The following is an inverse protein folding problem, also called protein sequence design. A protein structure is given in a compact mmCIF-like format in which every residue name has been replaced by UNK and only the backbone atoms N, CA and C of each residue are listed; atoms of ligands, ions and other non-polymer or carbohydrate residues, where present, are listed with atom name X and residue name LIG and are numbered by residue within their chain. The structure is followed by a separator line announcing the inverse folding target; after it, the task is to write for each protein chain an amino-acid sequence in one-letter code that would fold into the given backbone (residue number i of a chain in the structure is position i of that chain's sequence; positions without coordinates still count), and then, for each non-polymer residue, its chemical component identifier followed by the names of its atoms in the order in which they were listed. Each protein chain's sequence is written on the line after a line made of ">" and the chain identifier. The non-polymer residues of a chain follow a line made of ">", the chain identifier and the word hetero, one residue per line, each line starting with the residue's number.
data_IF_745968690194
#
_entry.id   IF_745968690194
#
_cell.length_a   1.000
_cell.length_b   1.000
_cell.length_c   1.000
_cell.angle_alpha   90.00
_cell.angle_beta   90.00
_cell.angle_gamma   90.00
#
_symmetry.space_group_name_H-M   'P 1'
#
loop_
_entity.id
_entity.type
_entity.pdbx_description
1 polymer ?
#
# COMPACT_ATOMS: atom_id res chain seq x y z
N UNK A 1 -0.95 5.03 -35.14
CA UNK A 1 -0.38 6.38 -34.56
C UNK A 1 -1.19 6.47 -33.25
N UNK A 2 -0.96 6.05 -32.01
CA UNK A 2 -1.71 6.46 -30.65
C UNK A 2 -0.78 6.33 -29.77
N UNK A 3 0.65 6.16 -30.22
CA UNK A 3 1.48 6.56 -28.84
C UNK A 3 1.94 7.74 -28.15
N UNK A 4 1.84 8.65 -28.99
CA UNK A 4 2.32 10.44 -28.80
C UNK A 4 1.10 10.59 -27.74
N UNK A 5 -0.33 10.33 -28.03
CA UNK A 5 -1.01 11.14 -26.77
C UNK A 5 -0.82 10.13 -25.41
N UNK A 6 -0.39 9.24 -25.48
CA UNK A 6 -0.08 8.38 -24.20
C UNK A 6 0.85 9.21 -23.72
N UNK A 7 2.03 9.35 -24.19
CA UNK A 7 3.36 9.69 -23.61
C UNK A 7 2.98 10.98 -22.90
N UNK A 8 2.42 11.88 -24.00
CA UNK A 8 2.48 13.78 -23.91
C UNK A 8 1.28 13.20 -22.38
N UNK A 9 0.24 12.93 -22.50
CA UNK A 9 -0.63 12.66 -21.26
C UNK A 9 0.66 12.42 -19.58
N UNK A 10 1.12 11.22 -20.23
CA UNK A 10 2.14 10.74 -18.97
C UNK A 10 2.73 11.68 -18.35
N UNK A 11 3.70 12.93 -19.51
CA UNK A 11 4.56 13.69 -19.15
C UNK A 11 4.21 15.23 -18.41
N UNK A 12 2.73 15.25 -18.95
CA UNK A 12 2.06 16.66 -18.34
C UNK A 12 1.53 15.82 -16.95
N UNK A 13 1.25 14.93 -16.54
CA UNK A 13 0.70 13.86 -15.25
C UNK A 13 1.95 14.09 -14.13
N UNK A 14 2.74 13.67 -14.91
CA UNK A 14 4.41 13.81 -14.09
C UNK A 14 5.13 14.95 -13.51
N UNK A 15 4.52 16.18 -14.75
CA UNK A 15 5.23 17.51 -14.43
C UNK A 15 4.13 18.12 -13.39
N UNK A 16 3.04 17.66 -13.51
CA UNK A 16 2.05 18.42 -12.44
C UNK A 16 2.43 17.64 -11.08
N UNK A 17 2.29 16.43 -11.13
CA UNK A 17 2.73 15.51 -9.90
C UNK A 17 4.19 16.12 -9.00
N UNK A 18 4.94 16.37 -10.02
CA UNK A 18 6.15 17.14 -9.89
C UNK A 18 5.89 18.41 -9.02
N UNK A 19 5.23 19.40 -9.73
CA UNK A 19 5.00 21.05 -9.19
C UNK A 19 4.06 20.63 -8.55
N UNK A 20 3.81 19.71 -7.99
CA UNK A 20 3.00 19.57 -6.43
C UNK A 20 4.15 19.20 -4.73
N UNK A 21 3.96 19.70 -4.00
CA UNK A 21 4.50 19.06 -2.82
C UNK A 21 4.62 17.79 -2.34
N UNK A 22 3.88 17.08 -3.07
CA UNK A 22 3.21 15.63 -3.26
C UNK A 22 4.18 14.63 -2.46
N UNK A 23 5.49 14.78 -3.96
CA UNK A 23 6.54 13.67 -3.65
C UNK A 23 7.88 14.28 -2.65
N UNK A 24 8.02 15.51 -2.45
CA UNK A 24 8.61 15.38 -1.35
C UNK A 24 8.16 15.71 -0.31
N UNK A 25 7.14 15.78 0.11
CA UNK A 25 6.82 15.43 1.66
C UNK A 25 6.23 14.34 2.04
N UNK A 26 6.32 12.94 1.00
CA UNK A 26 6.04 12.04 0.90
C UNK A 26 7.39 11.35 0.92
N UNK A 27 8.47 11.94 0.41
CA UNK A 27 9.35 11.23 0.88
C UNK A 27 10.56 11.66 2.08
N UNK A 28 10.16 12.51 2.79
CA UNK A 28 10.36 13.75 3.54
C UNK A 28 10.01 12.86 5.00
N UNK A 29 8.72 12.25 4.76
CA UNK A 29 7.96 11.79 6.03
C UNK A 29 8.61 9.97 5.60
N UNK A 30 8.33 9.93 5.16
CA UNK A 30 8.92 8.07 5.03
C UNK A 30 10.67 8.55 5.34
N UNK A 31 11.74 9.02 5.22
CA UNK A 31 12.72 9.02 5.22
C UNK A 31 12.61 9.59 7.07
N UNK A 32 11.65 10.15 7.91
CA UNK A 32 11.30 10.01 9.24
C UNK A 32 10.46 8.89 9.81
N UNK A 33 9.97 8.23 9.02
CA UNK A 33 9.31 6.57 9.66
C UNK A 33 10.15 5.88 9.40
N UNK A 34 11.73 5.81 8.70
CA UNK A 34 12.22 5.24 8.53
C UNK A 34 13.63 5.31 9.28
N UNK A 35 13.97 6.48 9.94
CA UNK A 35 14.83 6.69 11.34
C UNK A 35 13.93 6.62 12.73
N UNK A 36 12.99 6.34 12.84
CA UNK A 36 12.58 6.22 14.20
C UNK A 36 12.15 4.29 13.83
N UNK A 37 11.96 3.85 14.89
CA UNK A 37 11.87 2.39 15.81
C UNK A 37 11.34 1.83 14.35
N UNK A 38 11.89 0.07 14.67
CA UNK A 38 11.22 -1.12 13.55
C UNK A 38 9.82 -0.55 13.60
N UNK A 39 9.31 -1.01 12.17
CA UNK A 39 7.87 -1.53 12.23
C UNK A 39 6.88 -0.10 12.92
N UNK A 40 7.52 0.64 12.80
CA UNK A 40 7.07 1.88 12.86
C UNK A 40 6.08 2.71 11.54
N UNK A 41 5.17 3.67 12.19
CA UNK A 41 4.38 4.20 11.26
C UNK A 41 4.55 6.18 11.76
N UNK A 42 4.85 7.00 10.56
CA UNK A 42 4.90 8.29 11.30
C UNK A 42 3.51 9.07 10.17
N UNK A 43 2.50 9.65 10.93
CA UNK A 43 1.48 10.68 10.41
C UNK A 43 1.97 12.21 10.36
N UNK A 44 1.88 12.94 9.24
CA UNK A 44 2.04 14.14 9.22
C UNK A 44 0.79 14.77 8.89
N UNK A 45 -0.03 16.14 8.94
CA UNK A 45 -0.94 16.37 8.58
C UNK A 45 -0.71 17.31 7.66
N UNK A 46 -0.85 18.11 6.44
CA UNK A 46 -0.55 19.72 5.88
C UNK A 46 -1.98 19.93 5.27
N UNK A 47 -2.55 20.98 5.86
CA UNK A 47 -3.88 21.76 5.99
C UNK A 47 -4.93 20.41 5.69
N UNK A 48 -5.55 19.91 4.88
CA UNK A 48 -6.50 18.73 4.68
C UNK A 48 -6.17 17.43 4.09
N UNK A 49 -4.50 17.79 3.72
CA UNK A 49 -4.47 16.43 3.73
C UNK A 49 -3.49 15.96 4.68
N UNK A 50 -3.24 14.61 5.00
CA UNK A 50 -2.75 13.42 5.87
C UNK A 50 -1.92 12.71 5.09
N UNK A 51 -0.85 12.61 5.23
CA UNK A 51 0.49 12.31 4.82
C UNK A 51 0.31 10.48 5.84
N UNK A 52 0.63 9.53 5.58
CA UNK A 52 1.17 8.10 6.23
C UNK A 52 1.93 7.98 5.91
N UNK A 53 3.56 7.44 6.35
CA UNK A 53 4.52 7.06 5.85
C UNK A 53 4.73 5.72 7.34
N UNK A 54 5.31 4.50 5.99
CA UNK A 54 5.20 3.29 7.03
C UNK A 54 6.64 2.78 6.62
N UNK A 55 7.24 2.68 8.05
CA UNK A 55 8.90 2.28 8.27
C UNK A 55 9.22 1.00 7.22
N UNK A 56 9.89 1.40 5.85
CA UNK A 56 10.61 0.21 5.44
C UNK A 56 11.74 -0.77 5.88
N UNK A 57 12.03 -0.01 6.97
CA UNK A 57 12.80 -0.83 7.84
C UNK A 57 12.23 -1.94 9.00
N UNK A 58 11.67 -2.86 8.14
CA UNK A 58 10.66 -3.74 8.78
C UNK A 58 11.52 -5.19 9.61
N UNK A 59 11.06 -5.10 10.35
CA UNK A 59 12.00 -6.89 11.33
C UNK A 59 10.74 -7.62 11.35
N UNK A 60 10.08 -8.26 9.83
CA UNK A 60 9.12 -9.16 9.50
C UNK A 60 9.63 -10.41 10.16
N UNK A 61 9.47 -10.89 11.11
CA UNK A 61 10.49 -11.96 11.96
C UNK A 61 9.21 -13.43 10.59
N UNK A 62 10.11 -13.07 9.29
CA UNK A 62 10.25 -14.12 8.26
C UNK A 62 10.40 -15.21 8.63
N UNK A 63 9.87 -15.91 9.12
CA UNK A 63 10.51 -17.31 9.90
C UNK A 63 9.58 -18.50 8.75
N UNK A 64 8.42 -17.97 8.46
CA UNK A 64 7.75 -18.62 7.88
C UNK A 64 7.97 -18.47 6.18
N UNK A 65 7.72 -19.77 5.55
CA UNK A 65 8.10 -20.02 3.89
C UNK A 65 6.97 -18.67 3.15
N UNK A 66 6.02 -18.42 3.68
CA UNK A 66 4.62 -17.96 3.02
C UNK A 66 5.09 -16.52 3.10
N UNK A 67 5.77 -15.76 3.81
CA UNK A 67 6.26 -14.63 3.82
C UNK A 67 7.09 -14.22 2.70
N UNK A 68 7.89 -14.97 1.88
CA UNK A 68 8.49 -14.67 0.84
C UNK A 68 7.91 -15.27 -0.62
N UNK A 69 6.72 -15.80 -0.32
CA UNK A 69 6.11 -16.48 -1.72
C UNK A 69 4.71 -15.26 -2.05
N UNK A 70 4.35 -15.17 -3.46
CA UNK A 70 2.59 -15.16 -3.70
C UNK A 70 1.91 -16.16 -2.36
N UNK A 71 0.63 -15.01 -1.76
CA UNK A 71 -0.31 -15.95 -1.51
C UNK A 71 -1.29 -15.18 -1.40
N UNK A 72 -2.54 -15.99 -1.62
CA UNK A 72 -4.02 -15.66 -1.97
C UNK A 72 -4.26 -14.82 -1.26
N UNK A 73 -4.91 -13.70 -1.08
CA UNK A 73 -5.71 -12.45 -0.32
C UNK A 73 -6.34 -12.98 0.34
N UNK A 74 -6.98 -12.92 -0.03
CA UNK A 74 -8.58 -13.63 1.17
C UNK A 74 -7.94 -15.31 2.08
N UNK A 75 -7.18 -15.92 1.19
CA UNK A 75 -6.93 -17.10 2.24
C UNK A 75 -5.94 -17.11 2.96
N UNK A 76 -4.95 -15.61 2.69
CA UNK A 76 -3.74 -15.17 3.34
C UNK A 76 -4.33 -14.33 4.42
N UNK A 77 -5.68 -14.30 5.32
CA UNK A 77 -5.83 -13.70 6.53
C UNK A 77 -6.76 -11.78 5.60
N UNK A 78 -6.62 -11.45 4.56
CA UNK A 78 -7.50 -10.42 4.06
C UNK A 78 -8.85 -10.70 3.91
N UNK A 79 -9.45 -11.95 4.27
CA UNK A 79 -10.68 -12.27 4.14
C UNK A 79 -11.87 -10.97 5.27
N UNK A 80 -12.62 -10.57 4.43
CA UNK A 80 -13.30 -9.22 5.15
C UNK A 80 -12.70 -7.83 5.19
N UNK A 81 -11.42 -8.04 5.03
CA UNK A 81 -10.94 -6.85 4.80
C UNK A 81 -10.66 -5.88 3.47
N UNK A 82 -10.61 -7.07 2.70
CA UNK A 82 -10.56 -6.91 1.11
C UNK A 82 -11.98 -7.51 0.19
N UNK A 83 -13.06 -7.68 1.13
CA UNK A 83 -14.14 -8.64 0.22
C UNK A 83 -14.81 -7.28 -0.34
N UNK A 84 -15.01 -7.43 -1.78
CA UNK A 84 -15.85 -6.92 -2.50
C UNK A 84 -14.92 -6.05 -3.74
N UNK A 85 -13.63 -5.86 -3.11
CA UNK A 85 -12.57 -4.79 -4.16
C UNK A 85 -12.05 -5.76 -5.45
N UNK A 86 -12.07 -6.58 -5.44
CA UNK A 86 -11.35 -7.27 -6.89
C UNK A 86 -12.20 -8.22 -7.64
N UNK A 87 -13.37 -8.08 -7.01
CA UNK A 87 -14.49 -8.54 -8.03
C UNK A 87 -14.66 -8.09 -9.47
N UNK A 88 -13.80 -8.63 -10.45
CA UNK A 88 -13.99 -8.13 -11.57
C UNK A 88 -15.56 -8.16 -12.09
N UNK A 89 -16.01 -6.91 -12.62
CA UNK A 89 -17.55 -6.66 -13.04
C UNK A 89 -17.89 -7.42 -14.33
N UNK A 90 -18.68 -8.69 -14.04
CA UNK A 90 -19.35 -9.57 -15.01
C UNK A 90 -19.85 -10.65 -14.07
N UNK A 91 -21.57 -10.13 -14.24
CA UNK A 91 -22.04 -11.25 -13.83
C UNK A 91 -22.22 -12.58 -14.39
N UNK A 92 -22.00 -13.73 -14.02
CA UNK A 92 -21.87 -14.94 -14.55
C UNK A 92 -20.82 -15.44 -13.73
N UNK A 93 -21.09 -17.68 -13.77
CA UNK A 93 -20.57 -18.30 -12.73
C UNK A 93 -19.12 -18.98 -13.71
N UNK A 94 -17.96 -17.52 -13.44
CA UNK A 94 -16.85 -17.82 -13.59
C UNK A 94 -15.86 -17.68 -12.59
N UNK A 95 -15.47 -19.04 -11.99
CA UNK A 95 -14.04 -18.71 -10.95
C UNK A 95 -13.31 -17.97 -11.37
N UNK A 96 -13.45 -16.34 -11.04
CA UNK A 96 -12.32 -15.80 -10.97
C UNK A 96 -11.36 -16.18 -10.10
N UNK A 97 -9.83 -15.87 -10.90
CA UNK A 97 -8.43 -16.04 -10.53
C UNK A 97 -8.69 -15.21 -8.95
N UNK A 98 -8.07 -16.12 -8.01
CA UNK A 98 -7.99 -15.83 -6.72
C UNK A 98 -6.99 -14.41 -7.21
N UNK A 99 -6.73 -13.00 -6.27
CA UNK A 99 -6.01 -12.45 -6.01
C UNK A 99 -4.71 -12.71 -5.11
N UNK A 100 -3.49 -12.97 -6.04
CA UNK A 100 -2.14 -13.66 -5.40
C UNK A 100 -1.27 -11.88 -4.80
N UNK A 101 -0.83 -12.10 -3.92
CA UNK A 101 -0.20 -11.03 -2.68
C UNK A 101 1.30 -11.74 -2.65
N UNK A 102 2.00 -10.19 -2.00
CA UNK A 102 3.31 -10.85 -1.33
C UNK A 102 3.14 -11.18 0.18
N UNK A 103 3.39 -12.40 0.87
CA UNK A 103 2.52 -12.74 1.65
C UNK A 103 3.32 -11.72 2.87
N UNK A 104 4.26 -11.68 2.80
CA UNK A 104 5.22 -10.47 3.70
C UNK A 104 4.40 -9.03 4.22
N UNK A 105 4.29 -8.88 2.87
CA UNK A 105 3.67 -7.23 3.00
C UNK A 105 2.27 -7.68 3.29
N UNK A 106 1.36 -8.48 2.75
CA UNK A 106 -0.30 -8.61 4.11
C UNK A 106 0.44 -8.74 5.12
N UNK A 107 1.18 -9.77 5.92
CA UNK A 107 1.21 -9.93 7.42
C UNK A 107 1.47 -8.40 8.02
N UNK A 108 2.75 -7.67 7.02
CA UNK A 108 3.00 -6.17 7.59
C UNK A 108 1.54 -5.44 7.93
N UNK A 109 0.50 -5.38 6.63
CA UNK A 109 -0.49 -4.71 6.01
C UNK A 109 -1.01 -5.21 7.64
N UNK A 110 -1.50 -6.35 7.67
CA UNK A 110 -3.03 -7.07 8.70
C UNK A 110 -2.14 -6.48 10.26
N UNK A 111 -0.57 -6.59 10.62
CA UNK A 111 0.01 -6.26 11.91
C UNK A 111 -0.61 -4.46 12.06
N UNK A 112 -0.22 -3.81 11.23
CA UNK A 112 -0.67 -2.54 11.45
C UNK A 112 -2.47 -1.92 12.02
N UNK A 113 -3.04 -2.88 10.95
CA UNK A 113 -4.79 -2.71 10.48
C UNK A 113 -4.91 -3.49 11.71
N UNK A 114 -4.28 -4.25 12.82
CA UNK A 114 -4.97 -4.64 13.68
C UNK A 114 -4.35 -4.13 14.84
N UNK A 115 -3.43 -2.93 15.04
CA UNK A 115 -2.53 -2.13 15.74
C UNK A 115 -3.86 -1.68 16.49
N UNK A 116 -4.13 -1.28 17.37
CA UNK A 116 -4.62 0.10 18.51
C UNK A 116 -3.87 1.27 18.29
N UNK A 117 -2.49 1.58 18.08
CA UNK A 117 -1.69 3.13 17.87
C UNK A 117 -2.06 3.43 16.80
N UNK A 118 -2.42 2.14 15.40
CA UNK A 118 -2.94 2.84 13.72
C UNK A 118 -4.31 3.12 14.02
N UNK A 119 -5.42 2.35 14.95
CA UNK A 119 -6.73 2.97 14.37
C UNK A 119 -7.16 3.91 15.55
N UNK A 120 -6.46 4.26 16.86
CA UNK A 120 -6.85 5.58 17.30
C UNK A 120 -5.77 6.63 16.74
N UNK A 121 -5.25 6.83 15.96
CA UNK A 121 -4.47 8.00 15.53
C UNK A 121 -5.04 8.44 14.37
N UNK A 122 -5.86 10.08 15.08
CA UNK A 122 -6.39 11.21 14.53
C UNK A 122 -5.34 12.06 14.15
#
# INVERSE_FOLDING_TARGET
>A
MTSCCRFESSEMLATYLASTPLLEESWRLCSRANADAHQSFAVHRAGQVAYVAFSGVQVVDCSEESCRSLVELESGGGKGVFAGTFCGGGGGDQEQEPVMVHGGLLQLFLFYYHSQNFQNKE
#
